data_IF_540803706413
#
_entry.id   IF_540803706413
#
_cell.length_a   1.000
_cell.length_b   1.000
_cell.length_c   1.000
_cell.angle_alpha   90.00
_cell.angle_beta   90.00
_cell.angle_gamma   90.00
#
_symmetry.space_group_name_H-M   'P 1'
#
loop_
_entity.id
_entity.type
_entity.pdbx_description
1 polymer ?
#
# COMPACT_ATOMS: atom_id res chain seq x y z
N UNK A 1 -23.84 -33.56 -39.00
CA UNK A 1 -22.74 -34.09 -38.58
C UNK A 1 -21.27 -33.36 -38.70
N UNK A 2 -20.46 -33.55 -37.74
CA UNK A 2 -19.69 -33.73 -36.91
C UNK A 2 -19.69 -32.06 -36.00
N UNK A 3 -19.77 -32.85 -34.97
CA UNK A 3 -19.19 -32.70 -33.29
C UNK A 3 -17.79 -33.66 -33.67
N UNK A 4 -16.44 -33.01 -33.24
CA UNK A 4 -16.09 -32.70 -31.50
C UNK A 4 -15.31 -31.44 -31.52
N UNK A 5 -14.97 -30.63 -30.32
CA UNK A 5 -14.23 -31.07 -29.13
C UNK A 5 -14.32 -30.30 -27.79
N UNK A 6 -14.32 -31.08 -27.09
CA UNK A 6 -14.48 -30.56 -25.39
C UNK A 6 -12.88 -30.53 -25.38
N UNK A 7 -12.41 -29.31 -24.62
CA UNK A 7 -10.90 -29.69 -23.70
C UNK A 7 -11.43 -28.97 -22.54
N UNK A 8 -11.48 -29.57 -21.61
CA UNK A 8 -11.29 -30.00 -20.23
C UNK A 8 -10.28 -29.57 -19.49
N UNK A 9 -8.92 -28.53 -19.37
CA UNK A 9 -7.85 -28.38 -18.48
C UNK A 9 -8.50 -28.28 -16.83
N UNK A 10 -8.34 -29.81 -16.46
CA UNK A 10 -8.52 -29.46 -15.11
C UNK A 10 -7.23 -29.32 -14.89
N UNK A 11 -6.68 -27.92 -13.76
CA UNK A 11 -5.49 -28.21 -13.07
C UNK A 11 -5.35 -27.70 -11.68
N UNK A 12 -5.46 -29.36 -10.95
CA UNK A 12 -5.60 -29.57 -9.42
C UNK A 12 -4.41 -29.02 -8.98
N UNK A 13 -4.04 -27.70 -8.58
CA UNK A 13 -2.71 -27.86 -7.37
C UNK A 13 -3.19 -28.17 -5.79
N UNK A 14 -2.84 -29.48 -5.71
CA UNK A 14 -3.48 -28.94 -4.00
C UNK A 14 -1.93 -29.26 -3.67
N UNK A 15 -1.98 -28.48 -2.17
CA UNK A 15 -0.76 -28.30 -1.37
C UNK A 15 -1.43 -28.84 0.15
N UNK A 16 -1.62 -30.22 0.35
CA UNK A 16 -1.76 -30.08 1.75
C UNK A 16 -0.68 -29.88 2.84
N UNK A 17 -1.21 -29.64 4.35
CA UNK A 17 -0.46 -29.15 5.26
C UNK A 17 0.41 -30.14 5.52
N UNK A 18 1.78 -29.76 6.37
CA UNK A 18 2.84 -30.44 7.19
C UNK A 18 2.77 -29.68 8.62
N UNK A 19 1.75 -30.37 9.69
CA UNK A 19 1.93 -31.13 10.82
C UNK A 19 3.09 -30.75 11.64
N UNK A 20 2.63 -30.41 12.76
CA UNK A 20 3.20 -30.60 13.93
C UNK A 20 4.17 -31.38 14.44
N UNK A 21 5.10 -30.82 15.43
CA UNK A 21 6.48 -31.38 16.59
C UNK A 21 7.02 -30.18 16.97
N UNK A 22 7.38 -30.52 17.88
CA UNK A 22 7.39 -31.30 19.23
C UNK A 22 7.44 -30.27 20.47
N UNK A 23 7.34 -29.88 21.75
CA UNK A 23 7.29 -29.47 23.06
C UNK A 23 8.62 -30.06 23.66
N UNK A 24 8.66 -29.23 24.63
CA UNK A 24 10.06 -29.25 25.69
C UNK A 24 11.49 -29.66 25.24
N UNK A 25 12.23 -28.83 25.88
CA UNK A 25 12.37 -28.80 27.45
C UNK A 25 13.51 -27.65 28.00
N UNK A 26 13.34 -27.57 28.83
CA UNK A 26 14.30 -27.20 30.25
C UNK A 26 15.06 -25.51 29.81
N UNK A 27 15.03 -24.85 31.02
CA UNK A 27 14.59 -24.55 32.34
C UNK A 27 15.33 -23.57 32.96
N UNK A 28 14.90 -23.34 34.00
CA UNK A 28 15.34 -22.68 35.22
C UNK A 28 15.72 -21.06 35.27
N UNK A 29 14.48 -20.00 35.61
CA UNK A 29 14.18 -19.72 37.00
C UNK A 29 15.57 -18.96 37.43
N UNK A 30 15.45 -17.37 37.37
CA UNK A 30 15.72 -16.65 38.53
C UNK A 30 14.74 -15.67 38.79
N UNK A 31 14.21 -16.10 40.40
CA UNK A 31 13.16 -15.36 41.21
C UNK A 31 13.09 -14.17 41.28
N UNK A 32 11.54 -14.27 41.11
CA UNK A 32 10.92 -13.19 41.79
C UNK A 32 10.96 -12.61 43.47
N UNK A 33 12.27 -11.34 43.53
CA UNK A 33 11.95 -10.99 44.77
C UNK A 33 11.60 -9.95 44.70
N UNK A 34 10.63 -9.73 45.44
CA UNK A 34 10.06 -8.29 46.06
C UNK A 34 10.86 -8.06 47.36
N UNK A 35 11.73 -6.98 46.33
CA UNK A 35 12.18 -5.98 47.77
C UNK A 35 11.62 -4.71 48.37
N UNK A 36 10.69 -4.66 48.95
CA UNK A 36 10.38 -3.71 49.36
C UNK A 36 11.26 -2.93 50.06
N UNK A 37 11.54 -1.39 49.82
CA UNK A 37 12.18 -0.67 50.68
C UNK A 37 12.27 0.95 49.64
N UNK A 38 11.57 1.55 50.54
CA UNK A 38 11.53 3.28 50.85
C UNK A 38 11.66 4.06 49.65
N UNK A 39 11.36 4.58 49.23
CA UNK A 39 11.20 5.93 48.16
C UNK A 39 11.89 7.09 49.31
N UNK A 40 13.17 8.13 48.97
CA UNK A 40 12.66 9.26 48.09
C UNK A 40 12.87 9.54 46.93
N UNK A 41 11.81 11.21 46.68
CA UNK A 41 12.32 12.13 45.81
C UNK A 41 13.35 12.24 45.14
N UNK A 42 13.65 12.44 43.74
CA UNK A 42 14.04 13.93 42.97
C UNK A 42 15.51 13.45 42.23
N UNK A 43 14.98 12.65 40.60
CA UNK A 43 16.32 13.51 39.87
C UNK A 43 15.57 12.90 38.67
N UNK A 44 15.37 13.62 38.26
CA UNK A 44 14.86 13.52 36.62
C UNK A 44 15.91 12.54 35.36
N UNK A 45 14.92 11.50 35.55
CA UNK A 45 15.40 10.72 34.28
C UNK A 45 14.71 10.97 33.11
N UNK A 46 15.02 11.67 32.50
CA UNK A 46 14.21 11.91 30.80
C UNK A 46 14.54 10.61 30.42
N UNK A 47 12.92 10.10 31.13
CA UNK A 47 12.88 8.83 29.35
C UNK A 47 12.68 9.58 28.47
N UNK A 48 13.96 8.98 27.43
CA UNK A 48 13.85 9.42 26.21
C UNK A 48 13.29 8.54 25.34
N UNK A 49 11.39 8.78 25.79
CA UNK A 49 10.51 7.95 25.08
C UNK A 49 11.37 7.06 23.64
N UNK A 50 11.00 6.42 22.92
CA UNK A 50 11.16 5.51 22.04
C UNK A 50 10.71 6.40 20.60
N UNK A 51 11.33 7.06 19.90
CA UNK A 51 10.86 7.41 18.90
C UNK A 51 10.57 6.66 18.08
N UNK A 52 9.01 6.86 17.35
CA UNK A 52 8.06 5.51 17.29
C UNK A 52 8.88 4.94 15.51
N UNK A 53 8.62 3.31 16.03
CA UNK A 53 9.30 2.85 14.48
C UNK A 53 8.28 2.61 13.41
N UNK A 54 7.08 3.56 13.70
CA UNK A 54 6.37 3.33 12.12
C UNK A 54 6.68 4.45 11.32
N UNK A 55 7.71 5.39 11.42
CA UNK A 55 7.78 6.52 10.18
C UNK A 55 8.70 5.71 9.49
N UNK A 56 9.40 4.70 9.64
CA UNK A 56 10.53 4.14 8.89
C UNK A 56 10.47 2.73 8.26
N UNK A 57 9.26 2.31 8.89
CA UNK A 57 8.09 1.29 7.88
C UNK A 57 7.05 1.60 6.90
N UNK A 58 6.54 3.03 7.38
CA UNK A 58 5.94 3.71 6.68
C UNK A 58 6.19 3.84 5.34
N UNK A 59 7.50 4.82 5.55
CA UNK A 59 8.32 5.45 4.21
C UNK A 59 8.95 4.04 3.26
N UNK A 60 9.56 2.83 4.22
CA UNK A 60 9.93 1.62 3.17
C UNK A 60 8.61 0.98 2.57
N UNK A 61 7.28 1.80 2.81
CA UNK A 61 6.07 0.68 2.00
C UNK A 61 6.00 1.52 0.37
N UNK A 62 5.86 2.77 1.20
CA UNK A 62 5.92 3.97 0.46
C UNK A 62 6.69 3.69 -0.61
N UNK A 63 8.02 3.78 -0.41
CA UNK A 63 8.94 3.58 -1.59
C UNK A 63 8.69 1.87 -2.75
N UNK A 64 8.41 1.57 -1.93
CA UNK A 64 7.70 -0.09 -2.79
C UNK A 64 6.88 -0.02 -3.28
N UNK A 65 5.51 0.67 -2.81
CA UNK A 65 4.73 1.19 -4.01
C UNK A 65 5.03 2.38 -4.82
N UNK A 66 5.44 3.39 -4.58
CA UNK A 66 5.98 4.13 -6.01
C UNK A 66 6.80 2.97 -6.98
N UNK A 67 8.07 2.70 -6.43
CA UNK A 67 8.51 1.45 -7.50
C UNK A 67 7.80 0.66 -7.97
N UNK A 68 6.52 0.38 -7.39
CA UNK A 68 5.56 -1.06 -7.57
C UNK A 68 4.60 -0.01 -9.49
N UNK A 69 4.59 1.09 -8.94
CA UNK A 69 3.59 1.74 -10.06
C UNK A 69 4.46 2.46 -11.41
N UNK A 70 6.01 2.78 -11.13
CA UNK A 70 6.83 3.05 -12.20
C UNK A 70 7.17 1.38 -13.09
N UNK A 71 7.21 0.34 -12.15
CA UNK A 71 7.50 -0.40 -12.99
C UNK A 71 6.12 -0.91 -13.64
N UNK A 72 5.08 -0.46 -13.82
CA UNK A 72 3.52 -1.06 -14.13
C UNK A 72 3.73 0.19 -15.25
N UNK A 73 4.26 1.48 -14.91
CA UNK A 73 3.83 2.30 -16.29
C UNK A 73 5.24 1.81 -17.12
N UNK A 74 6.44 1.31 -17.35
CA UNK A 74 7.79 0.38 -18.16
C UNK A 74 6.54 -0.42 -18.39
N UNK A 75 5.63 -1.22 -18.14
CA UNK A 75 4.89 -2.41 -18.63
C UNK A 75 3.92 -2.04 -19.49
N UNK A 76 3.34 -0.40 -19.64
CA UNK A 76 2.61 -0.60 -20.18
C UNK A 76 1.12 0.37 -19.77
N UNK A 77 1.23 0.77 -18.33
CA UNK A 77 0.49 1.36 -17.59
C UNK A 77 -0.34 0.18 -16.47
N UNK A 78 -1.53 0.96 -15.41
CA UNK A 78 -2.31 0.21 -14.90
C UNK A 78 -3.39 -0.79 -15.78
N UNK A 79 -3.35 -1.83 -15.43
CA UNK A 79 -4.98 -2.72 -16.22
C UNK A 79 -5.75 -3.28 -14.91
N UNK A 80 -5.41 -3.06 -13.61
CA UNK A 80 -5.90 -3.72 -13.10
C UNK A 80 -7.31 -2.69 -12.13
N UNK A 81 -8.56 -2.49 -12.78
CA UNK A 81 -9.13 -1.05 -12.77
C UNK A 81 -9.95 -1.57 -11.11
N UNK A 82 -9.64 -0.48 -9.97
CA UNK A 82 -10.74 -0.53 -8.52
C UNK A 82 -11.83 -0.19 -8.81
N UNK A 83 -12.93 -0.94 -8.67
CA UNK A 83 -14.05 -0.64 -8.39
C UNK A 83 -14.50 0.71 -7.34
N UNK A 84 -15.40 1.51 -7.66
CA UNK A 84 -15.62 2.18 -6.67
C UNK A 84 -15.88 2.40 -5.10
N UNK A 85 -16.79 1.43 -5.33
CA UNK A 85 -17.00 -0.01 -3.77
C UNK A 85 -15.88 -0.16 -3.38
N UNK A 86 -14.86 -0.88 -3.93
CA UNK A 86 -13.29 -1.69 -3.36
C UNK A 86 -12.54 -0.39 -2.93
N UNK A 87 -12.94 1.15 -3.28
CA UNK A 87 -12.31 1.74 -2.90
C UNK A 87 -12.25 2.15 -1.14
N UNK A 88 -10.64 2.32 -0.68
CA UNK A 88 -10.92 2.74 0.57
C UNK A 88 -11.59 4.33 0.54
N UNK A 89 -11.73 4.88 1.91
CA UNK A 89 -12.65 6.17 2.26
C UNK A 89 -11.72 7.39 0.91
N UNK A 90 -10.33 7.13 1.63
CA UNK A 90 -9.02 8.45 0.98
C UNK A 90 -9.66 8.42 -0.19
N UNK A 91 -8.96 7.29 -0.88
CA UNK A 91 -9.10 6.78 -2.19
C UNK A 91 -10.44 7.47 -3.26
N UNK A 92 -11.66 7.10 -2.42
CA UNK A 92 -12.34 7.23 -2.89
C UNK A 92 -12.88 8.52 -3.09
N UNK A 93 -13.01 9.65 -2.05
CA UNK A 93 -12.81 10.90 -1.67
C UNK A 93 -11.63 11.56 -3.15
N UNK A 94 -10.58 11.32 -3.28
CA UNK A 94 -9.76 12.00 -3.77
C UNK A 94 -9.88 11.45 -5.49
N UNK A 95 -10.65 10.34 -5.69
CA UNK A 95 -11.14 9.95 -6.80
C UNK A 95 -12.18 11.01 -7.29
N UNK A 96 -13.39 11.28 -6.57
CA UNK A 96 -14.91 12.23 -6.75
C UNK A 96 -13.99 13.83 -6.59
N UNK A 97 -12.79 14.09 -5.59
CA UNK A 97 -12.38 15.65 -5.84
C UNK A 97 -11.86 15.15 -7.23
N UNK A 98 -10.97 14.67 -7.65
CA UNK A 98 -10.13 14.77 -9.19
C UNK A 98 -11.49 14.81 -10.44
N UNK A 99 -12.71 14.74 -10.43
CA UNK A 99 -13.36 14.16 -11.06
C UNK A 99 -14.61 15.40 -10.82
N UNK A 100 -14.32 16.24 -10.03
CA UNK A 100 -14.79 17.80 -9.68
C UNK A 100 -14.06 18.90 -10.07
N UNK A 101 -12.51 18.46 -9.99
CA UNK A 101 -11.59 19.61 -10.27
C UNK A 101 -11.21 19.64 -11.49
N UNK A 102 -11.45 18.62 -12.40
CA UNK A 102 -10.98 18.18 -13.78
C UNK A 102 -11.03 19.23 -14.52
N UNK A 103 -10.30 20.11 -14.99
CA UNK A 103 -10.63 21.32 -16.64
C UNK A 103 -12.08 20.77 -17.20
N UNK A 104 -12.71 21.44 -18.01
CA UNK A 104 -14.16 20.73 -18.70
C UNK A 104 -12.57 20.41 -20.34
N UNK A 105 -13.44 19.91 -20.96
CA UNK A 105 -12.59 19.50 -22.58
C UNK A 105 -11.98 18.11 -22.49
N UNK A 106 -12.26 17.50 -23.74
CA UNK A 106 -11.61 16.17 -23.93
C UNK A 106 -10.03 16.08 -23.18
N UNK A 107 -10.01 14.73 -23.13
CA UNK A 107 -8.79 14.45 -22.45
C UNK A 107 -8.48 14.64 -21.26
N UNK A 108 -9.33 14.48 -20.31
CA UNK A 108 -9.60 15.04 -19.08
C UNK A 108 -10.25 13.49 -18.65
N UNK A 109 -9.81 12.69 -17.76
CA UNK A 109 -10.03 11.19 -17.27
C UNK A 109 -9.94 11.33 -15.61
N UNK A 110 -9.81 11.02 -14.79
CA UNK A 110 -9.30 10.14 -13.27
C UNK A 110 -9.94 8.66 -13.69
N UNK A 111 -9.39 7.96 -13.03
CA UNK A 111 -9.33 6.60 -13.24
C UNK A 111 -8.74 6.00 -11.56
N UNK A 112 -9.38 4.83 -11.27
CA UNK A 112 -8.57 4.37 -10.27
C UNK A 112 -8.16 2.84 -10.17
N UNK A 113 -7.44 1.93 -10.21
CA UNK A 113 -6.90 1.30 -10.21
C UNK A 113 -6.35 0.37 -8.79
N UNK A 114 -6.06 -1.09 -8.69
CA UNK A 114 -5.44 -2.18 -7.64
C UNK A 114 -4.28 -1.81 -8.20
N UNK A 115 -2.92 -1.95 -7.49
CA UNK A 115 -1.71 -1.87 -7.55
C UNK A 115 -1.06 -3.02 -6.37
N UNK A 116 -0.30 -4.11 -6.60
CA UNK A 116 0.46 -5.18 -5.83
C UNK A 116 1.61 -4.48 -5.39
N UNK A 117 1.79 -4.31 -4.48
CA UNK A 117 3.22 -3.15 -3.70
C UNK A 117 3.97 -4.18 -2.52
N UNK A 118 4.95 -4.80 -2.59
CA UNK A 118 5.45 -5.47 -1.59
C UNK A 118 4.44 -6.60 -0.66
N UNK A 119 3.56 -7.34 -1.75
CA UNK A 119 2.81 -8.06 -1.41
C UNK A 119 1.62 -7.58 -0.21
N UNK A 120 0.98 -6.58 -0.59
CA UNK A 120 -0.13 -5.58 -0.25
C UNK A 120 -0.41 -5.22 -1.21
N UNK A 121 -1.89 -4.86 -1.31
CA UNK A 121 -2.38 -4.19 -1.82
C UNK A 121 -1.95 -2.40 -1.87
N UNK A 122 -2.30 -1.53 -3.15
CA UNK A 122 -2.39 -0.60 -2.89
C UNK A 122 -3.19 -0.18 -3.52
N UNK A 123 -3.78 1.32 -3.31
CA UNK A 123 -4.66 2.15 -4.75
C UNK A 123 -4.79 3.15 -5.00
N UNK A 124 -4.32 2.76 -6.54
CA UNK A 124 -3.77 4.15 -7.52
C UNK A 124 -4.58 5.35 -7.81
N UNK A 125 -4.83 6.61 -7.52
CA UNK A 125 -5.61 7.36 -8.37
C UNK A 125 -4.73 8.00 -9.06
N UNK A 126 -5.37 7.78 -10.54
CA UNK A 126 -4.77 8.82 -11.81
C UNK A 126 -5.69 9.24 -12.48
N UNK A 127 -5.19 10.96 -12.50
CA UNK A 127 -6.18 11.23 -13.33
C UNK A 127 -4.85 12.08 -14.51
N UNK A 128 -5.50 11.98 -15.87
CA UNK A 128 -4.85 12.41 -16.92
C UNK A 128 -5.76 13.99 -17.15
N UNK A 129 -4.65 14.84 -17.79
CA UNK A 129 -5.23 16.41 -18.00
C UNK A 129 -5.06 16.68 -19.43
N UNK A 130 -5.75 17.61 -20.14
CA UNK A 130 -5.99 17.15 -21.32
C UNK A 130 -4.77 16.61 -22.80
N UNK A 131 -4.97 14.78 -21.83
CA UNK A 131 -4.07 13.64 -22.49
C UNK A 131 -2.54 14.00 -21.69
N UNK A 132 -2.10 15.42 -21.55
CA UNK A 132 -1.18 15.87 -21.59
C UNK A 132 0.17 15.23 -20.35
N UNK A 133 -0.42 15.94 -19.26
CA UNK A 133 -0.40 15.61 -17.64
C UNK A 133 -0.80 15.05 -16.94
N UNK A 134 -0.39 14.15 -16.50
CA UNK A 134 -0.31 13.12 -15.28
C UNK A 134 -0.70 13.55 -13.82
N UNK A 135 -1.58 13.23 -13.03
CA UNK A 135 -1.31 13.14 -11.47
C UNK A 135 -1.51 12.07 -11.23
N UNK A 136 -0.88 11.23 -10.03
CA UNK A 136 -0.83 10.11 -9.18
C UNK A 136 -0.99 10.04 -7.73
N UNK A 137 -2.15 9.38 -7.23
CA UNK A 137 -2.31 9.16 -5.97
C UNK A 137 -2.47 7.95 -5.42
N UNK A 138 -1.37 7.81 -4.64
CA UNK A 138 -1.38 6.12 -4.21
C UNK A 138 -1.69 6.11 -2.06
N UNK A 139 -2.44 5.23 -2.32
CA UNK A 139 -3.24 4.77 -1.20
C UNK A 139 -3.10 3.62 -0.65
N UNK A 140 -2.81 3.44 1.01
CA UNK A 140 -3.06 2.22 1.73
C UNK A 140 -4.63 1.28 1.36
N UNK A 141 -4.67 0.34 2.20
CA UNK A 141 -5.97 -0.36 2.16
C UNK A 141 -6.68 0.61 3.11
N UNK A 142 -6.03 1.26 4.33
CA UNK A 142 -6.70 2.01 5.48
C UNK A 142 -7.28 3.59 4.77
N UNK A 143 -6.68 3.59 3.11
CA UNK A 143 -7.09 4.69 2.91
C UNK A 143 -6.38 6.33 3.09
N UNK A 144 -5.16 5.61 4.05
CA UNK A 144 -3.64 6.93 3.53
C UNK A 144 -3.29 7.33 2.62
N UNK A 145 -2.89 7.97 2.32
CA UNK A 145 -2.54 8.39 0.74
C UNK A 145 -0.76 8.37 1.66
N UNK A 146 0.37 8.13 0.87
CA UNK A 146 1.46 7.44 0.92
C UNK A 146 2.31 8.13 -0.26
N UNK A 147 1.91 8.53 -1.43
CA UNK A 147 2.50 8.75 -2.07
C UNK A 147 1.71 9.85 -3.28
N UNK A 148 2.02 10.62 -3.80
CA UNK A 148 1.76 11.68 -4.68
C UNK A 148 2.73 12.07 -5.95
N UNK A 149 2.67 11.92 -6.98
CA UNK A 149 3.34 12.57 -8.30
C UNK A 149 2.61 12.63 -9.14
N UNK A 150 3.84 13.50 -10.24
CA UNK A 150 3.03 14.02 -11.37
C UNK A 150 4.05 13.67 -12.46
N UNK A 151 2.84 13.90 -13.70
CA UNK A 151 4.51 13.80 -14.95
C UNK A 151 3.45 14.30 -16.01
N UNK A 152 4.23 14.81 -17.16
CA UNK A 152 3.36 14.80 -18.45
C UNK A 152 4.30 14.27 -19.56
N UNK A 153 3.59 14.45 -20.59
CA UNK A 153 4.34 13.91 -21.89
C UNK A 153 6.13 14.93 -22.37
N UNK A 154 6.45 16.03 -21.29
CA UNK A 154 7.64 16.77 -21.47
C UNK A 154 8.05 16.17 -20.10
N UNK A 155 7.44 15.62 -19.41
CA UNK A 155 8.93 15.30 -17.94
C UNK A 155 8.09 14.13 -17.36
N UNK A 156 9.22 13.50 -17.39
CA UNK A 156 8.81 11.95 -16.39
C UNK A 156 7.87 12.17 -14.84
N UNK A 157 7.57 11.22 -15.02
CA UNK A 157 7.01 11.49 -13.61
C UNK A 157 7.88 11.47 -12.30
N UNK A 158 7.67 12.64 -11.57
CA UNK A 158 8.56 12.41 -10.47
C UNK A 158 7.43 12.67 -8.99
N UNK A 159 7.76 11.94 -8.13
CA UNK A 159 7.27 11.83 -6.72
C UNK A 159 7.91 13.40 -5.82
N UNK A 160 6.73 13.87 -5.64
CA UNK A 160 6.48 15.11 -4.76
C UNK A 160 6.20 15.06 -3.73
N UNK A 161 6.36 15.87 -2.37
CA UNK A 161 6.04 15.59 -1.32
C UNK A 161 4.51 15.36 -0.74
N UNK A 162 3.81 14.96 0.22
CA UNK A 162 1.85 14.29 0.12
C UNK A 162 1.91 15.66 0.50
N UNK A 163 0.34 16.21 -0.23
CA UNK A 163 -0.25 17.47 -0.11
C UNK A 163 -0.41 17.64 1.73
N UNK A 164 -0.55 18.85 1.82
CA UNK A 164 -0.61 19.02 2.94
C UNK A 164 -2.49 19.51 3.55
#
# INVERSE_FOLDING_TARGET
MKTPLIIAVLLAAAFSPVAAGNLENRADAVALSFSSLSAPALAGIKVTAPVPAPVRAAQNWADAAKAAYERELEAGGLTDFADILELPPGARRQLEKEWQTLPQGPGNSSEAFKLAAAGRTAFVVQSYIYSDSLRVYIFNAAGVLVAYGEGSIEKDLAWLPLPV
#
